data_IF_691673486288
#
_entry.id   IF_691673486288
#
_cell.length_a   1.000
_cell.length_b   1.000
_cell.length_c   1.000
_cell.angle_alpha   90.00
_cell.angle_beta   90.00
_cell.angle_gamma   90.00
#
_symmetry.space_group_name_H-M   'P 1'
#
loop_
_entity.id
_entity.type
_entity.pdbx_description
1 polymer ?
#
# COMPACT_ATOMS: atom_id res chain seq x y z
N UNK A 1 13.32 -3.91 -4.56
CA UNK A 1 12.91 -3.11 -5.38
C UNK A 1 11.64 -3.17 -5.88
N UNK A 2 9.97 -2.01 -5.27
CA UNK A 2 9.14 -2.77 -6.01
C UNK A 2 9.03 -2.68 -7.34
N UNK A 3 8.76 -3.54 -8.03
CA UNK A 3 8.08 -3.75 -9.57
C UNK A 3 6.43 -4.31 -9.69
N UNK A 4 5.74 -3.60 -10.21
CA UNK A 4 4.16 -3.64 -10.77
C UNK A 4 4.25 -5.51 -11.48
N UNK A 5 4.99 -5.69 -11.89
CA UNK A 5 5.50 -7.11 -12.35
C UNK A 5 5.66 -8.55 -11.20
N UNK A 6 6.47 -7.88 -10.04
CA UNK A 6 6.45 -8.57 -9.08
C UNK A 6 5.75 -9.06 -8.51
N UNK A 7 4.75 -7.58 -7.81
CA UNK A 7 2.92 -7.92 -7.45
C UNK A 7 2.53 -8.92 -8.06
N UNK A 8 2.33 -9.12 -9.48
CA UNK A 8 1.42 -9.74 -10.14
C UNK A 8 2.14 -11.34 -10.01
N UNK A 9 3.13 -11.78 -9.46
CA UNK A 9 3.32 -13.23 -10.20
C UNK A 9 3.21 -13.53 -8.57
N UNK A 10 3.44 -12.91 -7.31
CA UNK A 10 3.17 -13.61 -5.48
C UNK A 10 1.58 -13.47 -5.78
N UNK A 11 0.48 -13.09 -6.66
CA UNK A 11 -0.72 -13.75 -6.34
C UNK A 11 -1.33 -12.26 -5.39
N UNK A 12 -2.04 -12.34 -4.97
CA UNK A 12 -3.37 -11.61 -3.84
C UNK A 12 -2.61 -11.36 -2.76
N UNK A 13 -2.49 -10.05 -2.72
CA UNK A 13 -1.75 -9.60 -0.78
C UNK A 13 -2.88 -10.39 -0.12
N UNK A 14 -2.26 -10.99 1.05
CA UNK A 14 -3.27 -11.46 1.94
C UNK A 14 -4.06 -10.58 3.01
N UNK A 15 -3.68 -9.48 2.68
CA UNK A 15 -4.27 -8.09 3.63
C UNK A 15 -5.56 -7.46 2.68
N UNK A 16 -5.21 -7.39 1.64
CA UNK A 16 -6.26 -6.80 0.72
C UNK A 16 -6.99 -7.96 0.37
N UNK A 17 -7.24 -9.37 0.66
CA UNK A 17 -7.98 -10.12 0.42
C UNK A 17 -8.97 -10.15 1.89
N UNK A 18 -8.07 -10.38 2.83
CA UNK A 18 -8.61 -10.21 3.80
C UNK A 18 -9.83 -8.86 4.28
N UNK A 19 -9.12 -7.48 3.80
CA UNK A 19 -10.21 -6.46 3.95
C UNK A 19 -11.20 -6.34 2.78
N UNK A 20 -10.46 -7.44 1.65
CA UNK A 20 -11.96 -7.87 0.26
C UNK A 20 -13.38 -8.37 1.24
N UNK A 21 -13.32 -9.09 2.22
CA UNK A 21 -13.77 -10.27 2.68
C UNK A 21 -14.86 -9.15 3.79
N UNK A 22 -13.72 -8.26 4.57
CA UNK A 22 -14.61 -7.67 5.93
C UNK A 22 -15.59 -7.03 4.94
N UNK A 23 -14.96 -6.21 3.95
CA UNK A 23 -16.19 -5.18 2.97
C UNK A 23 -17.35 -5.58 2.90
N UNK A 24 -16.75 -6.83 2.00
CA UNK A 24 -18.30 -7.57 1.66
C UNK A 24 -19.33 -8.07 2.87
N UNK A 25 -19.00 -8.34 4.04
CA UNK A 25 -19.64 -8.32 5.03
C UNK A 25 -20.32 -7.30 5.30
N UNK A 26 -19.63 -6.08 5.75
CA UNK A 26 -20.20 -4.75 6.08
C UNK A 26 -21.46 -4.41 5.37
N UNK A 27 -20.90 -4.50 3.89
CA UNK A 27 -21.91 -3.96 3.11
C UNK A 27 -22.81 -4.73 2.07
N UNK A 28 -22.83 -6.19 3.47
CA UNK A 28 -23.56 -7.37 2.35
C UNK A 28 -23.39 -7.66 1.04
N UNK A 29 -22.55 -7.27 0.83
CA UNK A 29 -22.04 -7.78 -0.97
C UNK A 29 -21.42 -9.51 -1.13
N UNK A 30 -22.01 -9.82 -2.37
CA UNK A 30 -21.42 -11.12 -2.51
C UNK A 30 -20.28 -11.66 -3.56
N UNK A 31 -19.05 -10.37 -4.08
CA UNK A 31 -18.53 -10.30 -4.88
C UNK A 31 -17.66 -8.80 -4.59
N UNK A 32 -16.49 -9.04 -4.59
CA UNK A 32 -15.44 -7.87 -4.41
C UNK A 32 -14.08 -7.85 -5.38
N UNK A 33 -13.60 -6.76 -6.19
CA UNK A 33 -12.62 -6.82 -6.88
C UNK A 33 -11.32 -5.61 -6.67
N UNK A 34 -10.48 -6.09 -6.68
CA UNK A 34 -9.00 -5.37 -6.67
C UNK A 34 -8.35 -4.80 -7.76
N UNK A 35 -8.00 -3.76 -7.66
CA UNK A 35 -8.09 -3.21 -8.82
C UNK A 35 -6.47 -2.88 -8.95
N UNK A 36 -4.89 -3.19 -9.17
CA UNK A 36 -3.76 -2.44 -9.29
C UNK A 36 -4.04 -2.06 -10.28
N UNK A 37 -3.16 -0.53 -9.84
CA UNK A 37 -3.24 0.06 -11.66
C UNK A 37 -1.60 0.99 -11.01
N UNK A 38 -1.07 0.79 -12.50
CA UNK A 38 0.19 1.51 -12.32
C UNK A 38 -0.01 3.01 -13.30
N UNK A 39 0.04 4.24 -12.20
CA UNK A 39 -0.10 5.44 -13.25
C UNK A 39 0.51 6.09 -12.79
N UNK A 40 0.74 7.25 -13.81
CA UNK A 40 2.09 8.32 -13.36
C UNK A 40 1.60 8.88 -12.35
N UNK A 41 3.45 9.04 -11.54
CA UNK A 41 3.29 9.77 -10.06
C UNK A 41 2.81 11.14 -10.42
N UNK A 42 2.18 11.87 -9.27
CA UNK A 42 1.55 12.94 -9.26
C UNK A 42 3.11 13.88 -9.23
N UNK A 43 3.01 14.78 -10.52
CA UNK A 43 3.84 15.90 -10.24
C UNK A 43 4.90 16.54 -8.84
N UNK A 44 4.19 16.62 -7.81
CA UNK A 44 4.76 17.22 -6.68
C UNK A 44 4.88 16.16 -6.12
N UNK A 45 4.93 15.02 -6.22
CA UNK A 45 5.87 13.80 -5.50
C UNK A 45 7.14 13.92 -6.05
N UNK A 46 7.01 13.79 -7.30
CA UNK A 46 8.27 13.74 -8.39
C UNK A 46 9.08 14.96 -8.39
N UNK A 47 8.52 16.55 -8.30
CA UNK A 47 9.31 17.46 -7.58
C UNK A 47 9.96 17.30 -6.37
N UNK A 48 9.13 16.67 -5.45
CA UNK A 48 9.59 16.01 -4.00
C UNK A 48 10.69 15.48 -4.30
N UNK A 49 10.62 14.62 -4.90
CA UNK A 49 11.99 13.34 -5.21
C UNK A 49 13.54 14.43 -5.89
N UNK A 50 13.06 15.23 -6.84
CA UNK A 50 13.94 15.72 -7.40
C UNK A 50 15.18 16.70 -6.08
N UNK A 51 13.59 17.44 -5.42
CA UNK A 51 14.47 18.66 -4.51
C UNK A 51 15.14 17.78 -3.32
N UNK A 52 14.97 15.87 -2.85
CA UNK A 52 15.38 15.80 -2.51
C UNK A 52 17.15 14.92 -2.81
N UNK A 53 16.96 14.82 -3.80
CA UNK A 53 18.42 14.55 -4.62
C UNK A 53 18.98 15.44 -4.31
N UNK A 54 18.86 16.67 -4.94
CA UNK A 54 19.60 18.04 -4.57
C UNK A 54 20.23 18.03 -3.77
N UNK A 55 19.31 17.84 -2.84
CA UNK A 55 20.50 18.26 -1.35
C UNK A 55 21.13 17.15 -1.38
N UNK A 56 21.03 16.01 -1.75
CA UNK A 56 22.01 14.90 -1.53
C UNK A 56 23.40 14.64 -2.48
N UNK A 57 23.19 15.84 -3.55
CA UNK A 57 23.78 15.07 -4.83
C UNK A 57 25.17 16.36 -4.77
N UNK A 58 26.23 15.64 -5.26
CA UNK A 58 27.87 15.64 -5.24
C UNK A 58 28.26 15.51 -7.12
N UNK A 59 28.00 16.30 -7.41
CA UNK A 59 28.75 16.13 -9.12
C UNK A 59 29.00 17.60 -9.95
N UNK A 60 28.60 17.73 -11.50
CA UNK A 60 28.37 18.91 -11.91
C UNK A 60 27.06 19.15 -12.21
N UNK A 61 26.32 19.92 -12.67
CA UNK A 61 24.77 20.43 -13.18
C UNK A 61 24.23 19.90 -14.09
N UNK A 62 25.11 19.04 -15.00
CA UNK A 62 25.22 17.89 -16.06
C UNK A 62 24.75 17.05 -15.76
N UNK A 63 25.30 16.42 -14.73
CA UNK A 63 24.90 15.15 -14.01
C UNK A 63 23.90 14.83 -12.61
N UNK A 64 23.58 16.63 -12.59
CA UNK A 64 22.06 16.64 -12.17
C UNK A 64 21.09 16.37 -13.17
N UNK A 65 21.17 17.32 -14.13
CA UNK A 65 20.05 17.09 -15.03
C UNK A 65 20.16 15.97 -15.57
N UNK A 66 20.89 14.86 -15.99
CA UNK A 66 20.61 13.63 -16.31
C UNK A 66 19.85 12.65 -14.89
N UNK A 67 19.86 12.91 -13.93
CA UNK A 67 19.48 12.37 -12.68
C UNK A 67 18.12 12.67 -12.58
N UNK A 68 17.56 14.00 -12.96
CA UNK A 68 16.54 14.27 -12.88
C UNK A 68 15.48 13.55 -14.13
N UNK A 69 15.97 13.91 -15.48
CA UNK A 69 15.81 12.96 -16.00
C UNK A 69 15.20 11.40 -16.17
N UNK A 70 16.08 11.09 -15.22
CA UNK A 70 16.01 9.20 -15.38
C UNK A 70 14.99 9.54 -14.11
N UNK A 71 14.28 9.95 -13.17
CA UNK A 71 13.42 9.98 -11.67
C UNK A 71 12.42 10.49 -13.01
N UNK A 72 12.40 11.61 -13.91
CA UNK A 72 10.68 11.66 -14.40
C UNK A 72 10.68 10.43 -15.11
N UNK A 73 11.73 9.82 -16.07
CA UNK A 73 11.41 8.89 -16.79
C UNK A 73 10.75 7.39 -16.19
N UNK A 74 11.27 7.16 -15.06
CA UNK A 74 10.93 6.08 -14.01
C UNK A 74 9.75 6.21 -13.22
N UNK A 75 9.05 7.95 -13.34
CA UNK A 75 7.79 8.03 -12.93
C UNK A 75 6.53 8.08 -13.94
N UNK A 76 7.03 8.15 -15.48
CA UNK A 76 5.94 8.14 -16.82
C UNK A 76 5.88 6.67 -16.90
N UNK A 77 4.20 6.44 -17.25
CA UNK A 77 4.24 5.28 -17.69
C UNK A 77 3.14 5.34 -19.02
N UNK A 78 3.40 6.38 -19.49
CA UNK A 78 2.12 6.55 -20.27
C UNK A 78 2.56 5.53 -21.99
N UNK A 79 3.86 5.10 -22.02
CA UNK A 79 4.42 4.34 -22.92
C UNK A 79 3.80 3.13 -22.77
N UNK A 80 3.83 2.68 -21.60
CA UNK A 80 2.87 1.63 -21.18
C UNK A 80 1.52 1.17 -21.92
N UNK A 81 1.11 0.19 -22.62
CA UNK A 81 0.04 -0.54 -22.94
C UNK A 81 -0.78 -0.67 -21.76
N UNK A 82 -2.06 -0.36 -21.24
CA UNK A 82 -3.14 -0.84 -20.53
C UNK A 82 -3.11 -2.01 -20.09
N UNK A 83 -3.23 -3.03 -20.54
CA UNK A 83 -3.16 -4.53 -20.15
C UNK A 83 -2.14 -4.75 -18.96
N UNK A 84 -0.49 -3.82 -19.42
CA UNK A 84 0.03 -4.04 -18.23
C UNK A 84 0.18 -3.08 -17.33
N UNK A 85 -0.70 -1.47 -17.47
CA UNK A 85 -1.10 -1.31 -16.14
C UNK A 85 -2.07 -1.27 -15.18
N UNK A 86 -3.32 -2.06 -15.49
CA UNK A 86 -3.97 -2.60 -14.88
C UNK A 86 -4.11 -4.62 -14.56
N UNK A 87 -4.23 -4.55 -13.24
CA UNK A 87 -4.80 -5.73 -13.07
C UNK A 87 -5.84 -5.73 -12.10
N UNK A 88 -6.58 -6.73 -12.26
CA UNK A 88 -8.09 -7.38 -11.68
C UNK A 88 -7.74 -8.44 -10.99
N UNK A 89 -8.34 -8.43 -9.82
CA UNK A 89 -8.74 -10.27 -9.16
C UNK A 89 -10.27 -10.10 -8.42
N UNK A 90 -10.35 -10.62 -8.98
CA UNK A 90 -11.99 -11.36 -8.43
C UNK A 90 -12.43 -12.34 -7.64
N UNK A 91 -12.53 -11.59 -5.86
CA UNK A 91 -12.76 -12.29 -5.08
C UNK A 91 -14.12 -12.71 -4.49
N UNK A 92 -14.16 -13.97 -4.18
CA UNK A 92 -15.73 -14.52 -3.35
C UNK A 92 -15.69 -14.48 -2.12
N UNK A 93 -16.80 -14.17 -1.97
CA UNK A 93 -17.20 -13.89 -0.53
C UNK A 93 -16.79 -15.17 -0.03
N UNK A 94 -16.38 -15.60 1.14
CA UNK A 94 -15.76 -16.38 1.99
C UNK A 94 -16.34 -16.66 3.19
N UNK A 95 -17.52 -17.40 3.42
CA UNK A 95 -18.44 -16.37 5.33
C UNK A 95 -17.38 -17.66 6.13
N UNK A 96 -16.73 -18.39 5.97
CA UNK A 96 -16.24 -19.00 7.32
C UNK A 96 -14.78 -18.05 7.15
N UNK A 97 -13.99 -17.78 6.33
CA UNK A 97 -13.16 -16.81 6.52
C UNK A 97 -13.97 -15.57 7.40
N UNK A 98 -14.64 -15.11 7.15
CA UNK A 98 -15.39 -13.61 7.68
C UNK A 98 -15.56 -14.09 9.07
N UNK A 99 -16.55 -15.47 9.34
CA UNK A 99 -16.62 -16.06 10.45
C UNK A 99 -15.16 -15.86 11.50
N UNK A 100 -14.25 -16.46 10.90
CA UNK A 100 -13.00 -16.64 11.97
C UNK A 100 -12.73 -15.81 12.03
N UNK A 101 -12.42 -14.06 11.47
CA UNK A 101 -12.03 -12.67 11.26
C UNK A 101 -13.07 -11.63 12.57
N UNK A 102 -14.32 -12.32 12.38
CA UNK A 102 -15.42 -11.84 13.25
C UNK A 102 -14.83 -12.40 15.00
N UNK A 103 -15.13 -13.66 15.03
CA UNK A 103 -14.55 -14.09 16.36
C UNK A 103 -13.54 -13.91 16.69
N UNK A 104 -12.38 -13.24 16.06
CA UNK A 104 -11.07 -12.94 16.90
C UNK A 104 -11.20 -11.62 17.14
N UNK A 105 -12.10 -10.95 16.77
CA UNK A 105 -12.43 -9.09 17.07
C UNK A 105 -12.49 -9.24 18.42
N UNK A 106 -13.27 -9.83 19.06
CA UNK A 106 -13.04 -9.62 20.67
C UNK A 106 -11.41 -9.67 21.46
N UNK A 107 -10.79 -11.20 21.39
CA UNK A 107 -9.49 -10.57 21.51
C UNK A 107 -8.56 -10.29 21.16
N UNK A 108 -8.63 -9.66 19.98
CA UNK A 108 -7.79 -8.25 19.49
C UNK A 108 -8.35 -7.41 20.88
N UNK A 109 -9.52 -6.54 20.50
CA UNK A 109 -9.79 -5.99 21.41
C UNK A 109 -8.96 -5.54 23.20
N UNK A 110 -9.94 -7.12 23.62
CA UNK A 110 -8.86 -7.00 24.95
C UNK A 110 -7.81 -6.94 25.32
N UNK A 111 -6.40 -7.40 23.94
CA UNK A 111 -5.51 -7.06 23.85
C UNK A 111 -4.73 -5.84 23.49
N UNK A 112 -5.61 -5.09 23.06
CA UNK A 112 -5.24 -3.63 22.75
C UNK A 112 -6.16 -2.60 24.07
N UNK A 113 -6.80 -3.02 24.73
CA UNK A 113 -6.94 -2.58 26.51
C UNK A 113 -5.95 -2.65 27.24
N UNK A 114 -5.35 -4.11 27.41
CA UNK A 114 -4.15 -4.37 28.05
C UNK A 114 -3.26 -3.73 27.64
N UNK A 115 -2.36 -3.26 26.51
CA UNK A 115 -1.60 -2.41 25.97
C UNK A 115 -1.72 -0.88 26.27
N UNK A 116 -3.13 -0.46 26.02
CA UNK A 116 -3.59 1.20 26.61
C UNK A 116 -2.98 1.13 27.70
N UNK A 117 -3.76 0.18 28.74
CA UNK A 117 -3.23 0.46 30.29
C UNK A 117 -2.10 -0.19 30.46
N UNK A 118 -0.98 -0.34 30.05
CA UNK A 118 0.42 -0.45 29.97
C UNK A 118 0.88 0.68 30.08
N UNK A 119 0.60 1.04 28.86
CA UNK A 119 1.15 2.62 28.58
C UNK A 119 0.91 3.49 29.04
N UNK A 120 -0.61 3.87 29.81
CA UNK A 120 -0.94 5.44 30.83
C UNK A 120 0.28 4.46 32.11
N UNK A 121 0.12 3.35 32.76
CA UNK A 121 0.95 2.99 33.89
C UNK A 121 2.62 3.47 33.68
N UNK A 122 3.09 3.76 32.36
CA UNK A 122 4.39 4.29 32.33
C UNK A 122 4.51 5.87 31.87
N UNK A 123 3.24 6.19 31.50
CA UNK A 123 3.51 7.55 31.98
C UNK A 123 2.91 8.62 33.41
N UNK A 124 2.50 7.24 34.33
CA UNK A 124 2.21 7.63 35.80
C UNK A 124 3.75 7.84 36.32
N UNK A 125 4.32 6.44 36.58
CA UNK A 125 5.53 6.55 36.69
C UNK A 125 6.86 7.51 36.02
N UNK A 126 6.78 8.26 35.53
CA UNK A 126 7.56 9.28 34.47
C UNK A 126 7.57 10.71 35.71
N UNK A 127 6.10 10.69 36.25
CA UNK A 127 6.21 11.83 37.00
C UNK A 127 6.74 11.98 38.18
#
# INVERSE_FOLDING_TARGET
MFSFDNTLQKGINKIYYAQGQVYMWLWGKSRHRICYALLNTPKGIVEAEKRKLLFDFTGTEKDLNEAYNEIERLHNYDNLPLERKLKFFDIERNEEFIKLLIEMTPHWRAKLEEIRKSAYSVYENRK
#
